data_IF_522198083081
#
_entry.id   IF_522198083081
#
_cell.length_a   1.000
_cell.length_b   1.000
_cell.length_c   1.000
_cell.angle_alpha   90.00
_cell.angle_beta   90.00
_cell.angle_gamma   90.00
#
_symmetry.space_group_name_H-M   'P 1'
#
loop_
_entity.id
_entity.type
_entity.pdbx_description
1 polymer ?
#
# COMPACT_ATOMS: atom_id res chain seq x y z
N UNK A 1 1.74 31.68 -4.22
CA UNK A 1 0.61 30.46 -4.40
C UNK A 1 1.67 29.05 -5.24
N UNK A 2 1.97 28.12 -4.45
CA UNK A 2 2.57 27.01 -4.36
C UNK A 2 2.76 26.55 -6.31
N UNK A 3 2.25 26.88 -7.46
CA UNK A 3 2.95 26.54 -8.30
C UNK A 3 3.59 28.82 -9.40
N UNK A 4 3.79 29.03 -8.53
CA UNK A 4 4.22 30.16 -9.31
C UNK A 4 5.62 30.10 -9.46
N UNK A 5 6.45 29.16 -9.69
CA UNK A 5 7.48 28.66 -10.21
C UNK A 5 7.59 27.82 -11.01
N UNK A 6 7.01 26.87 -10.95
CA UNK A 6 6.52 25.85 -12.21
C UNK A 6 5.58 25.27 -11.96
N UNK A 7 4.81 25.60 -12.89
CA UNK A 7 2.94 24.78 -13.41
C UNK A 7 3.12 23.80 -13.92
N UNK A 8 4.12 23.22 -15.24
CA UNK A 8 3.92 22.40 -16.18
C UNK A 8 4.51 20.90 -15.75
N UNK A 9 5.60 21.17 -14.19
CA UNK A 9 6.42 20.25 -14.04
C UNK A 9 7.07 19.72 -14.67
N UNK A 10 7.77 19.93 -16.06
CA UNK A 10 8.52 19.46 -16.66
C UNK A 10 9.65 18.59 -16.48
N UNK A 11 10.32 19.33 -15.34
CA UNK A 11 11.45 18.78 -15.26
C UNK A 11 11.44 17.77 -14.09
N UNK A 12 10.39 17.60 -12.98
CA UNK A 12 9.90 16.52 -12.59
C UNK A 12 9.52 14.93 -13.21
N UNK A 13 10.28 14.44 -13.42
CA UNK A 13 10.59 13.12 -13.44
C UNK A 13 9.60 11.72 -12.53
N UNK A 14 8.44 10.94 -12.71
CA UNK A 14 7.74 10.70 -12.04
C UNK A 14 9.07 8.86 -11.94
N UNK A 15 9.80 8.58 -11.10
CA UNK A 15 10.31 7.43 -10.46
C UNK A 15 9.90 6.82 -9.48
N UNK A 16 9.51 5.54 -9.91
CA UNK A 16 8.91 4.55 -9.23
C UNK A 16 9.68 2.98 -8.92
N UNK A 17 10.34 2.78 -7.64
CA UNK A 17 11.07 1.85 -7.60
C UNK A 17 9.65 0.50 -7.58
N UNK A 18 10.06 -0.56 -8.65
CA UNK A 18 9.06 -1.62 -8.92
C UNK A 18 9.46 -2.47 -7.88
N UNK A 19 8.53 -2.71 -7.45
CA UNK A 19 8.99 -4.24 -6.39
C UNK A 19 8.22 -5.61 -7.01
N UNK A 20 8.13 -5.05 -8.45
CA UNK A 20 7.29 -6.61 -8.80
C UNK A 20 5.58 -6.05 -8.35
N UNK A 21 5.28 -5.71 -7.01
CA UNK A 21 3.90 -6.46 -6.75
C UNK A 21 2.67 -5.81 -7.75
N UNK A 22 2.70 -4.73 -8.60
CA UNK A 22 1.90 -4.50 -9.71
C UNK A 22 2.15 -5.86 -10.66
N UNK A 23 2.81 -6.27 -11.13
CA UNK A 23 2.62 -7.35 -12.11
C UNK A 23 2.43 -8.62 -11.01
N UNK A 24 2.77 -9.47 -9.49
CA UNK A 24 2.36 -10.65 -9.57
C UNK A 24 0.98 -9.82 -8.88
N UNK A 25 0.74 -8.99 -8.57
CA UNK A 25 -0.82 -8.48 -8.29
C UNK A 25 -1.72 -8.98 -9.42
N UNK A 26 -1.16 -8.31 -10.58
CA UNK A 26 -2.62 -8.47 -11.72
C UNK A 26 -2.51 -9.99 -11.98
N UNK A 27 -1.47 -10.71 -11.87
CA UNK A 27 -1.29 -12.31 -11.40
C UNK A 27 -2.75 -12.75 -10.84
N UNK A 28 -2.06 -12.77 -9.50
CA UNK A 28 -3.36 -13.07 -8.41
C UNK A 28 -4.62 -13.02 -8.71
N UNK A 29 -5.02 -11.50 -8.58
CA UNK A 29 -6.09 -11.45 -9.21
C UNK A 29 -6.61 -12.06 -10.18
N UNK A 30 -5.86 -12.35 -11.17
CA UNK A 30 -6.70 -13.31 -12.42
C UNK A 30 -6.57 -14.24 -11.86
N UNK A 31 -5.52 -14.96 -10.91
CA UNK A 31 -5.82 -16.85 -10.69
C UNK A 31 -6.59 -16.48 -9.68
N UNK A 32 -7.53 -15.55 -8.78
CA UNK A 32 -8.44 -15.53 -7.85
C UNK A 32 -9.86 -15.29 -8.73
N UNK A 33 -9.52 -14.54 -9.86
CA UNK A 33 -10.92 -14.12 -10.72
C UNK A 33 -11.27 -12.88 -9.47
N UNK A 34 -11.01 -12.58 -9.01
CA UNK A 34 -11.48 -11.21 -8.25
C UNK A 34 -11.01 -10.10 -8.59
N UNK A 35 -11.57 -8.73 -8.64
CA UNK A 35 -11.37 -7.47 -8.48
C UNK A 35 -10.43 -6.82 -7.05
N UNK A 36 -8.74 -7.34 -6.69
CA UNK A 36 -8.67 -7.42 -5.45
C UNK A 36 -7.30 -5.63 -5.74
N UNK A 37 -7.61 -4.49 -4.46
CA UNK A 37 -6.15 -3.97 -4.39
C UNK A 37 -5.45 -4.52 -4.03
N UNK A 38 -3.86 -4.32 -4.14
CA UNK A 38 -3.08 -4.60 -3.57
C UNK A 38 -2.10 -4.03 -3.22
N UNK A 39 -1.39 -3.94 -1.73
CA UNK A 39 -0.85 -2.95 -1.16
C UNK A 39 0.07 -3.81 -0.38
N UNK A 40 1.17 -2.71 -0.70
CA UNK A 40 3.10 -3.30 -0.13
C UNK A 40 2.85 -3.21 1.89
N UNK A 41 1.95 -2.41 1.80
CA UNK A 41 1.80 -2.58 3.73
C UNK A 41 0.13 -2.76 3.83
N UNK A 42 0.22 -3.65 5.19
CA UNK A 42 -1.30 -3.54 5.90
C UNK A 42 -1.75 -2.15 5.83
N UNK A 43 -2.98 -2.24 5.75
CA UNK A 43 -3.69 -0.69 4.99
C UNK A 43 -3.97 -0.06 6.89
N UNK A 44 -3.53 0.94 6.68
CA UNK A 44 -4.18 1.92 7.86
C UNK A 44 -6.01 2.04 7.75
N UNK A 45 -6.55 3.00 8.72
CA UNK A 45 -8.07 2.88 9.08
C UNK A 45 -8.45 3.66 7.60
N UNK A 46 -8.29 4.84 7.26
CA UNK A 46 -8.61 5.64 5.79
C UNK A 46 -8.63 4.03 4.61
N UNK A 47 -7.50 3.65 4.17
CA UNK A 47 -7.57 2.54 3.42
C UNK A 47 -7.98 1.52 3.27
N UNK A 48 -8.54 1.23 5.19
CA UNK A 48 -9.34 0.06 5.16
C UNK A 48 -10.36 0.50 5.00
N UNK A 49 -11.07 1.79 5.22
CA UNK A 49 -12.22 2.39 5.35
C UNK A 49 -12.83 2.38 3.90
N UNK A 50 -11.63 2.71 2.89
CA UNK A 50 -12.06 2.79 1.64
C UNK A 50 -12.39 0.85 1.08
N UNK A 51 -11.81 0.29 1.53
CA UNK A 51 -12.26 -1.23 0.95
C UNK A 51 -13.69 -1.79 1.64
N UNK A 52 -13.88 -1.33 2.69
CA UNK A 52 -15.10 -1.03 3.28
C UNK A 52 -16.45 -0.50 2.72
N UNK A 53 -15.70 0.62 1.94
CA UNK A 53 -16.77 1.05 1.17
C UNK A 53 -17.32 0.59 0.16
N UNK A 54 -16.13 0.43 -0.58
CA UNK A 54 -16.61 0.20 -1.96
C UNK A 54 -16.34 -1.36 -1.94
N UNK A 55 -17.53 -2.29 -0.73
CA UNK A 55 -17.43 -3.77 -0.64
C UNK A 55 -16.23 -4.33 -1.46
N UNK A 56 -14.90 -3.88 -1.55
CA UNK A 56 -13.97 -4.95 -1.99
C UNK A 56 -13.63 -6.26 -0.78
N UNK A 57 -14.21 -7.39 -1.56
CA UNK A 57 -14.22 -8.72 -1.38
C UNK A 57 -13.12 -9.13 -0.39
N UNK A 58 -11.84 -8.65 -1.13
CA UNK A 58 -10.44 -9.79 -0.97
C UNK A 58 -9.12 -8.47 -1.04
N UNK A 59 -8.41 -8.71 -0.49
CA UNK A 59 -7.00 -7.81 -0.28
C UNK A 59 -6.04 -8.57 -0.13
N UNK A 60 -4.85 -8.66 -0.87
CA UNK A 60 -3.59 -9.05 -1.11
C UNK A 60 -2.79 -8.23 -0.07
N UNK A 61 -1.93 -8.17 1.04
CA UNK A 61 -0.97 -7.46 1.58
C UNK A 61 0.61 -8.07 1.33
N UNK A 62 1.32 -6.80 1.02
CA UNK A 62 2.72 -7.92 1.13
C UNK A 62 3.32 -8.13 1.90
N UNK A 63 3.07 -6.83 3.28
CA UNK A 63 3.97 -7.02 4.58
C UNK A 63 3.20 -6.47 5.33
N UNK A 64 3.62 -7.12 6.55
CA UNK A 64 2.59 -6.20 8.10
C UNK A 64 3.23 -6.38 9.17
N UNK A 65 4.43 -6.36 8.80
CA UNK A 65 6.14 -6.73 10.04
C UNK A 65 6.33 -4.83 10.36
N UNK A 66 6.42 -4.41 9.44
CA UNK A 66 6.74 -2.95 9.78
C UNK A 66 5.72 -2.23 10.20
N UNK A 67 4.55 -1.99 9.56
CA UNK A 67 3.32 -1.56 10.28
C UNK A 67 2.33 -3.09 10.16
N UNK A 68 1.37 -2.86 11.11
CA UNK A 68 0.07 -3.41 10.79
C UNK A 68 -0.97 -2.16 11.62
N UNK A 69 -2.05 -2.10 10.03
CA UNK A 69 -3.16 -1.18 10.36
C UNK A 69 -4.26 -2.20 10.85
N UNK A 70 -5.64 -2.31 9.96
CA UNK A 70 -6.78 -2.65 10.46
C UNK A 70 -7.42 -3.63 9.71
N UNK A 71 -6.10 -4.68 9.48
CA UNK A 71 -6.79 -6.01 8.93
C UNK A 71 -7.42 -6.27 9.51
N UNK A 72 -8.06 -6.64 10.87
CA UNK A 72 -8.50 -7.68 12.04
C UNK A 72 -9.83 -6.94 11.69
N UNK A 73 -10.17 -5.64 11.49
CA UNK A 73 -11.47 -4.93 11.24
C UNK A 73 -11.85 -5.97 9.90
N UNK A 74 -10.96 -6.26 8.70
CA UNK A 74 -11.25 -6.22 7.36
C UNK A 74 -12.06 -7.45 7.17
N UNK A 75 -10.84 -8.43 8.22
CA UNK A 75 -11.07 -9.18 8.22
C UNK A 75 -12.36 -9.84 9.41
N UNK A 76 -13.13 -9.17 10.16
CA UNK A 76 -14.30 -9.44 10.81
C UNK A 76 -15.24 -8.88 10.05
N UNK A 77 -15.52 -8.24 9.09
CA UNK A 77 -15.95 -7.05 7.99
C UNK A 77 -16.58 -9.03 7.02
N UNK A 78 -15.86 -9.98 7.10
CA UNK A 78 -15.84 -10.72 5.73
C UNK A 78 -14.56 -10.63 4.93
N UNK A 79 -13.96 -9.79 5.02
CA UNK A 79 -12.99 -9.25 3.76
C UNK A 79 -12.08 -10.24 3.87
N UNK A 80 -11.33 -11.09 2.75
CA UNK A 80 -10.36 -12.00 2.96
C UNK A 80 -9.06 -11.04 2.67
N UNK A 81 -8.02 -11.25 3.66
CA UNK A 81 -7.00 -10.75 3.99
C UNK A 81 -6.05 -11.52 3.86
N UNK A 82 -4.91 -11.14 2.93
CA UNK A 82 -4.11 -12.40 2.52
C UNK A 82 -2.77 -11.50 2.71
N UNK A 83 -1.98 -12.18 3.30
CA UNK A 83 -0.71 -11.18 3.66
C UNK A 83 0.56 -12.47 3.42
N UNK A 84 0.97 -11.91 2.05
CA UNK A 84 2.30 -12.57 1.86
C UNK A 84 3.35 -12.61 2.49
N UNK A 85 3.80 -12.14 3.10
CA UNK A 85 5.08 -11.54 3.76
C UNK A 85 6.51 -11.58 2.67
N UNK A 86 6.32 -10.80 1.62
CA UNK A 86 7.11 -10.75 0.97
C UNK A 86 8.97 -9.39 1.56
N UNK A 87 9.52 -10.58 1.21
CA UNK A 87 10.55 -10.09 1.77
C UNK A 87 11.12 -8.37 1.31
N UNK A 88 10.93 -8.43 0.05
CA UNK A 88 11.17 -7.20 -0.83
C UNK A 88 10.03 -5.63 -0.48
N UNK A 89 9.16 -6.64 0.26
CA UNK A 89 8.35 -4.91 0.87
C UNK A 89 8.83 -4.74 1.86
N UNK A 90 9.07 -5.99 2.70
CA UNK A 90 9.70 -5.29 4.16
C UNK A 90 11.29 -5.02 3.95
N UNK A 91 11.78 -5.01 2.97
CA UNK A 91 13.46 -4.02 3.21
C UNK A 91 13.02 -2.65 2.55
N UNK A 92 11.75 -2.33 1.42
CA UNK A 92 11.84 -1.21 0.79
C UNK A 92 11.35 -0.38 1.72
N UNK A 93 10.75 -1.11 2.46
CA UNK A 93 9.89 -0.15 3.57
C UNK A 93 10.54 0.37 4.68
N UNK A 94 11.11 -0.74 5.16
CA UNK A 94 12.52 -0.91 6.06
C UNK A 94 13.21 0.27 5.89
N UNK A 95 14.04 0.23 4.69
CA UNK A 95 15.30 1.02 4.51
C UNK A 95 14.40 2.82 4.44
N UNK A 96 13.39 2.87 3.86
CA UNK A 96 12.64 4.14 3.72
C UNK A 96 12.13 4.83 4.78
N UNK A 97 12.48 3.87 5.90
CA UNK A 97 11.81 4.17 7.14
C UNK A 97 13.42 4.77 8.39
N UNK A 98 14.34 4.07 7.98
CA UNK A 98 15.56 4.29 8.30
C UNK A 98 15.82 5.50 7.96
N UNK A 99 15.93 5.81 6.67
CA UNK A 99 16.32 7.13 6.27
C UNK A 99 15.72 8.49 6.12
N UNK A 100 13.92 7.95 6.30
CA UNK A 100 13.47 9.06 6.26
C UNK A 100 12.54 9.22 7.10
N UNK A 101 12.85 8.94 8.79
CA UNK A 101 11.77 8.72 10.00
C UNK A 101 10.49 9.73 9.70
N UNK A 102 10.78 10.63 9.88
CA UNK A 102 10.45 11.93 10.10
C UNK A 102 9.21 11.96 8.69
N UNK A 103 9.35 11.89 7.72
CA UNK A 103 8.23 11.80 6.51
C UNK A 103 7.20 10.07 6.85
N UNK A 104 8.07 9.30 7.54
CA UNK A 104 7.22 8.22 7.68
C UNK A 104 5.97 8.35 8.72
N UNK A 105 6.54 9.38 9.65
CA UNK A 105 6.02 9.59 10.65
C UNK A 105 4.47 10.62 10.46
N UNK A 106 5.16 11.49 9.49
CA UNK A 106 3.73 12.54 8.58
C UNK A 106 2.89 11.40 8.25
N UNK A 107 3.42 10.73 7.56
CA UNK A 107 2.76 9.53 6.20
C UNK A 107 1.31 8.63 7.07
N UNK A 108 1.94 8.41 8.18
CA UNK A 108 0.99 7.56 9.49
C UNK A 108 0.22 8.08 10.61
N UNK A 109 0.27 9.70 10.47
CA UNK A 109 -0.36 10.64 10.81
C UNK A 109 0.18 10.73 12.81
N UNK A 110 1.71 11.14 13.09
CA UNK A 110 2.63 10.76 13.80
C UNK A 110 3.33 12.37 14.12
#
# INVERSE_FOLDING_TARGET
>A
RAFADSADLEDIRGYVDDSGEGRWTVQEAIDQSVPAPVITLSPCAMCSGAILLYGIPRVVVGENRTFRGEEELLRSRGVVVEVRQEPECERILGDFIREHPALWDEDIGR
#
